data_IF_615310876530
#
_entry.id   IF_615310876530
#
_cell.length_a   1.000
_cell.length_b   1.000
_cell.length_c   1.000
_cell.angle_alpha   90.00
_cell.angle_beta   90.00
_cell.angle_gamma   90.00
#
_symmetry.space_group_name_H-M   'P 1'
#
loop_
_entity.id
_entity.type
_entity.pdbx_description
1 polymer ?
#
# COMPACT_ATOMS: atom_id res chain seq x y z
N UNK A 1 20.78 13.22 -40.36
CA UNK A 1 22.56 12.59 -40.45
C UNK A 1 22.08 11.17 -41.33
N UNK A 2 23.49 11.26 -42.48
CA UNK A 2 23.33 10.35 -43.65
C UNK A 2 24.00 9.19 -43.18
N UNK A 3 22.88 8.30 -42.34
CA UNK A 3 23.20 6.56 -42.20
C UNK A 3 23.47 5.85 -43.51
N UNK A 4 24.43 5.93 -44.01
CA UNK A 4 24.67 5.12 -45.18
C UNK A 4 24.84 3.53 -44.84
N UNK A 5 24.04 3.51 -44.21
CA UNK A 5 24.18 1.25 -42.96
C UNK A 5 23.31 0.55 -44.63
N UNK A 6 23.02 1.37 -45.76
CA UNK A 6 22.28 -0.19 -47.07
C UNK A 6 23.40 -0.88 -47.20
N UNK A 7 24.68 -0.56 -46.92
CA UNK A 7 25.67 -1.59 -47.35
C UNK A 7 26.74 -2.68 -46.60
N UNK A 8 26.35 -1.74 -45.17
CA UNK A 8 26.82 -2.27 -44.57
C UNK A 8 26.49 -4.10 -44.19
N UNK A 9 27.72 -4.61 -43.25
CA UNK A 9 26.94 -6.13 -43.20
C UNK A 9 26.12 -6.27 -41.87
N UNK A 10 25.02 -7.36 -41.65
CA UNK A 10 24.11 -7.55 -40.50
C UNK A 10 24.56 -7.61 -39.37
N UNK A 11 25.84 -7.51 -39.24
CA UNK A 11 26.20 -7.97 -37.53
C UNK A 11 26.59 -6.35 -36.99
N UNK A 12 26.68 -5.70 -37.86
CA UNK A 12 26.83 -4.05 -37.79
C UNK A 12 25.96 -2.72 -37.78
N UNK A 13 25.11 -3.70 -38.44
CA UNK A 13 23.61 -3.19 -38.30
C UNK A 13 22.92 -3.06 -36.70
N UNK A 14 22.98 -4.67 -36.59
CA UNK A 14 22.40 -5.10 -35.47
C UNK A 14 23.15 -4.52 -33.56
N UNK A 15 24.59 -4.19 -34.10
CA UNK A 15 25.31 -4.17 -32.77
C UNK A 15 25.05 -2.41 -33.10
N UNK A 16 24.54 -1.23 -34.05
CA UNK A 16 24.55 0.21 -34.17
C UNK A 16 22.93 -0.10 -33.59
N UNK A 17 22.15 -0.79 -33.81
CA UNK A 17 21.02 -0.73 -33.22
C UNK A 17 20.07 -0.80 -32.01
N UNK A 18 21.38 -1.40 -31.36
CA UNK A 18 21.81 -1.65 -29.94
C UNK A 18 22.31 -0.21 -28.97
N UNK A 19 23.30 0.10 -29.50
CA UNK A 19 24.16 1.15 -28.93
C UNK A 19 24.20 2.36 -29.27
N UNK A 20 23.61 2.22 -30.54
CA UNK A 20 23.51 4.27 -30.88
C UNK A 20 22.05 4.41 -30.78
N UNK A 21 21.37 3.78 -29.79
CA UNK A 21 19.91 4.53 -29.54
C UNK A 21 19.74 5.85 -29.44
N UNK A 22 19.07 6.54 -29.40
CA UNK A 22 18.84 7.99 -29.04
C UNK A 22 17.82 7.72 -27.84
N UNK A 23 18.26 8.54 -26.68
CA UNK A 23 17.53 8.38 -25.69
C UNK A 23 16.11 8.97 -25.63
N UNK A 24 15.27 7.47 -25.97
CA UNK A 24 13.51 8.04 -25.79
C UNK A 24 13.77 9.27 -25.40
N UNK A 25 12.82 10.24 -25.95
CA UNK A 25 11.92 11.64 -25.17
C UNK A 25 11.61 11.24 -24.10
N UNK A 26 11.30 11.81 -22.83
CA UNK A 26 10.30 11.80 -21.38
C UNK A 26 9.16 11.29 -21.74
N UNK A 27 9.22 10.19 -21.77
CA UNK A 27 7.31 9.14 -21.98
C UNK A 27 6.87 10.13 -20.92
N UNK A 28 5.43 10.71 -21.11
CA UNK A 28 4.75 10.82 -19.91
C UNK A 28 4.22 9.23 -19.32
N UNK A 29 4.31 9.44 -17.73
CA UNK A 29 3.62 8.25 -17.13
C UNK A 29 2.37 7.77 -17.81
N UNK A 30 1.26 8.57 -18.34
CA UNK A 30 0.32 8.01 -18.75
C UNK A 30 0.58 7.47 -20.74
N UNK A 31 1.90 7.60 -21.21
CA UNK A 31 1.56 6.89 -22.90
C UNK A 31 2.01 5.65 -22.33
N UNK A 32 2.87 5.12 -21.42
CA UNK A 32 3.94 4.05 -21.00
C UNK A 32 3.02 3.24 -20.60
N UNK A 33 1.55 3.45 -19.58
CA UNK A 33 1.10 2.64 -19.35
C UNK A 33 -0.36 2.06 -20.07
N UNK A 34 -0.89 3.09 -21.26
CA UNK A 34 -1.61 2.50 -22.58
C UNK A 34 -1.47 1.71 -23.49
N UNK A 35 0.00 1.10 -23.83
CA UNK A 35 0.43 0.71 -25.06
C UNK A 35 0.40 -0.91 -23.61
N UNK A 36 0.44 -1.18 -22.44
CA UNK A 36 1.11 -2.37 -21.62
C UNK A 36 -0.67 -2.71 -21.48
N UNK A 37 -1.35 -2.03 -21.79
CA UNK A 37 -2.80 -2.45 -21.14
C UNK A 37 -3.80 -3.00 -22.19
N UNK A 38 -3.63 -2.50 -23.70
CA UNK A 38 -4.08 -3.37 -24.71
C UNK A 38 -3.04 -4.96 -24.78
N UNK A 39 -2.38 -4.91 -24.23
CA UNK A 39 -1.96 -6.56 -24.21
C UNK A 39 -2.27 -7.41 -23.40
N UNK A 40 -2.93 -6.48 -21.83
CA UNK A 40 -3.20 -7.26 -20.97
C UNK A 40 -4.69 -7.54 -20.48
N UNK A 41 -5.78 -8.04 -21.78
CA UNK A 41 -6.79 -8.34 -21.51
C UNK A 41 -7.23 -8.87 -19.98
N UNK A 42 -8.30 -8.65 -19.56
CA UNK A 42 -8.20 -9.14 -17.88
C UNK A 42 -9.10 -10.12 -18.21
N UNK A 43 -9.28 -11.38 -18.77
CA UNK A 43 -10.07 -12.47 -19.16
C UNK A 43 -11.16 -12.63 -17.69
N UNK A 44 -12.49 -12.45 -17.91
CA UNK A 44 -13.31 -12.79 -16.79
C UNK A 44 -12.84 -13.95 -15.50
N UNK A 45 -11.89 -14.77 -16.37
CA UNK A 45 -11.32 -16.05 -15.61
C UNK A 45 -10.12 -15.83 -14.98
N UNK A 46 -9.48 -14.63 -14.92
CA UNK A 46 -8.73 -14.05 -14.40
C UNK A 46 -9.28 -13.37 -13.38
N UNK A 47 -10.10 -12.50 -13.45
CA UNK A 47 -10.82 -11.44 -12.49
C UNK A 47 -11.34 -12.55 -11.13
N UNK A 48 -11.97 -13.42 -11.71
CA UNK A 48 -12.76 -14.37 -10.80
C UNK A 48 -12.02 -15.25 -9.93
N UNK A 49 -10.82 -15.42 -10.78
CA UNK A 49 -10.00 -16.51 -10.27
C UNK A 49 -9.22 -15.36 -8.92
N UNK A 50 -8.72 -14.02 -9.36
CA UNK A 50 -7.88 -13.35 -8.33
C UNK A 50 -9.00 -12.84 -7.07
N UNK A 51 -10.38 -12.80 -7.36
CA UNK A 51 -11.50 -12.20 -6.57
C UNK A 51 -11.07 -13.62 -5.53
N UNK A 52 -11.02 -14.94 -6.25
CA UNK A 52 -10.86 -15.89 -4.89
C UNK A 52 -10.16 -16.55 -4.34
N UNK A 53 -8.64 -15.92 -5.06
CA UNK A 53 -7.44 -15.90 -4.53
C UNK A 53 -7.77 -14.69 -3.10
N UNK A 54 -8.46 -13.68 -3.26
CA UNK A 54 -8.15 -12.66 -2.17
C UNK A 54 -9.47 -13.11 -0.59
N UNK A 55 -10.53 -13.53 -1.47
CA UNK A 55 -11.51 -14.06 -0.48
C UNK A 55 -10.65 -15.51 0.43
N UNK A 56 -9.76 -16.36 -0.74
CA UNK A 56 -8.95 -17.35 0.35
C UNK A 56 -8.17 -16.74 1.51
N UNK A 57 -7.44 -15.78 0.68
CA UNK A 57 -6.25 -15.28 1.95
C UNK A 57 -7.42 -14.44 3.47
N UNK A 58 -8.66 -14.08 2.82
CA UNK A 58 -9.30 -13.49 4.25
C UNK A 58 -9.53 -14.53 5.29
N UNK A 59 -10.54 -15.45 4.48
CA UNK A 59 -10.73 -16.53 5.27
C UNK A 59 -9.87 -17.22 6.13
N UNK A 60 -8.70 -17.96 5.45
CA UNK A 60 -7.90 -18.38 6.11
C UNK A 60 -7.10 -17.80 7.27
N UNK A 61 -7.00 -16.33 7.15
CA UNK A 61 -6.67 -15.40 8.54
C UNK A 61 -7.46 -15.51 9.70
N UNK A 62 -8.82 -15.73 9.29
CA UNK A 62 -9.95 -15.75 9.97
C UNK A 62 -10.22 -17.01 10.74
N UNK A 63 -9.78 -18.29 9.96
CA UNK A 63 -8.95 -19.20 10.51
C UNK A 63 -8.12 -19.76 11.35
N UNK A 64 -7.35 -19.03 11.23
CA UNK A 64 -6.05 -19.03 11.65
C UNK A 64 -6.43 -18.53 13.33
N UNK A 65 -6.80 -17.42 13.11
CA UNK A 65 -8.04 -16.28 14.52
C UNK A 65 -8.43 -17.11 15.28
N UNK A 66 -9.50 -18.53 14.46
CA UNK A 66 -9.95 -18.94 15.05
C UNK A 66 -9.25 -20.06 16.30
N UNK A 67 -8.67 -20.80 15.24
CA UNK A 67 -8.13 -22.23 15.71
C UNK A 67 -6.66 -21.35 17.43
N UNK A 68 -6.39 -19.93 16.56
CA UNK A 68 -5.57 -19.65 18.17
C UNK A 68 -6.59 -18.91 19.63
N UNK A 69 -7.77 -18.68 19.19
CA UNK A 69 -8.64 -18.66 20.13
C UNK A 69 -9.47 -19.53 20.38
N UNK A 70 -9.53 -20.63 20.43
CA UNK A 70 -9.94 -21.94 20.54
C UNK A 70 -8.42 -22.62 21.60
N UNK A 71 -7.55 -22.54 21.34
CA UNK A 71 -6.24 -23.03 22.21
C UNK A 71 -6.56 -22.16 23.50
N UNK A 72 -6.39 -20.64 23.16
CA UNK A 72 -6.23 -20.13 24.40
C UNK A 72 -7.59 -19.81 25.38
N UNK A 73 -8.52 -20.57 24.78
CA UNK A 73 -9.76 -20.98 25.62
C UNK A 73 -9.61 -21.94 26.48
N UNK A 74 -8.83 -23.15 26.25
CA UNK A 74 -8.52 -24.12 26.33
C UNK A 74 -7.31 -24.34 27.87
N UNK A 75 -6.55 -23.18 27.47
CA UNK A 75 -5.30 -22.82 28.79
C UNK A 75 -5.81 -22.77 30.02
N UNK A 76 -5.73 -23.35 31.17
CA UNK A 76 -6.12 -23.38 32.08
C UNK A 76 -5.17 -22.39 33.03
N UNK A 77 -4.03 -21.36 32.57
CA UNK A 77 -3.33 -20.97 33.50
C UNK A 77 -3.75 -19.28 33.57
N UNK A 78 -4.60 -18.73 32.00
CA UNK A 78 -4.43 -17.57 32.17
C UNK A 78 -5.97 -17.02 32.51
N UNK A 79 -6.79 -16.08 33.21
CA UNK A 79 -8.01 -15.56 33.85
C UNK A 79 -8.67 -15.29 32.91
N UNK A 80 -10.15 -15.55 33.17
CA UNK A 80 -10.69 -15.36 32.19
C UNK A 80 -11.17 -14.06 31.23
N UNK A 81 -10.53 -13.15 32.02
CA UNK A 81 -10.71 -11.70 31.78
C UNK A 81 -9.23 -11.59 30.93
N UNK A 82 -8.33 -12.08 30.70
CA UNK A 82 -7.66 -12.14 29.96
C UNK A 82 -7.34 -13.05 28.73
N UNK A 83 -8.19 -13.98 28.89
CA UNK A 83 -8.74 -14.52 27.43
C UNK A 83 -9.67 -13.82 26.55
N UNK A 84 -10.25 -13.25 27.45
CA UNK A 84 -11.56 -12.32 26.49
C UNK A 84 -10.93 -10.89 25.79
N UNK A 85 -9.69 -10.53 26.76
CA UNK A 85 -8.99 -9.64 26.03
C UNK A 85 -7.72 -9.98 24.73
N UNK A 86 -7.41 -10.88 25.25
CA UNK A 86 -6.54 -11.54 23.72
C UNK A 86 -7.32 -11.92 22.80
N UNK A 87 -8.43 -12.74 22.82
CA UNK A 87 -8.82 -13.68 21.82
C UNK A 87 -9.57 -11.79 20.84
N UNK A 88 -10.22 -11.01 21.79
CA UNK A 88 -10.48 -9.32 21.05
C UNK A 88 -9.54 -9.09 19.61
N UNK A 89 -8.07 -9.19 20.46
CA UNK A 89 -6.84 -8.91 19.52
C UNK A 89 -6.28 -9.49 18.97
N UNK A 90 -7.12 -11.12 18.47
CA UNK A 90 -6.66 -11.54 17.41
C UNK A 90 -7.62 -11.18 16.58
N UNK A 91 -8.71 -11.47 16.88
CA UNK A 91 -10.35 -10.95 16.18
C UNK A 91 -10.07 -9.45 15.54
N UNK A 92 -9.13 -9.01 16.30
CA UNK A 92 -8.76 -6.96 15.80
C UNK A 92 -8.05 -7.67 14.37
N UNK A 93 -6.64 -7.96 14.83
CA UNK A 93 -5.85 -8.55 13.65
C UNK A 93 -6.05 -9.02 12.64
N UNK A 94 -7.18 -10.16 13.03
CA UNK A 94 -7.55 -10.78 11.65
C UNK A 94 -8.64 -9.88 10.61
N UNK A 95 -9.26 -8.86 11.30
CA UNK A 95 -10.45 -8.44 10.37
C UNK A 95 -9.63 -6.79 10.08
N UNK A 96 -8.56 -6.90 10.50
CA UNK A 96 -8.03 -4.96 9.62
C UNK A 96 -7.07 -5.31 9.00
N UNK A 97 -7.47 -4.40 7.45
CA UNK A 97 -6.26 -4.76 6.37
C UNK A 97 -5.42 -3.87 7.14
N UNK A 98 -4.15 -4.71 7.19
CA UNK A 98 -2.96 -3.87 7.77
C UNK A 98 -2.06 -2.63 6.75
N UNK A 99 -3.06 -1.44 6.98
CA UNK A 99 -2.72 -0.02 6.26
C UNK A 99 -2.07 0.55 7.69
N UNK A 100 -0.69 0.57 7.07
CA UNK A 100 0.40 1.06 8.36
C UNK A 100 0.13 2.69 8.76
N UNK A 101 -0.76 2.86 9.70
CA UNK A 101 -1.22 4.20 9.74
C UNK A 101 0.40 4.41 10.16
N UNK A 102 0.79 6.27 9.74
CA UNK A 102 1.71 6.64 10.11
C UNK A 102 1.86 7.00 11.94
N UNK A 103 2.95 6.93 12.36
CA UNK A 103 4.46 7.14 13.77
C UNK A 103 3.19 8.71 14.07
N UNK A 104 2.38 9.61 14.94
CA UNK A 104 1.66 10.36 15.11
C UNK A 104 3.04 11.04 16.00
N UNK A 105 3.92 12.23 15.57
CA UNK A 105 5.17 12.70 16.19
C UNK A 105 4.36 14.45 16.58
N UNK A 106 4.87 14.83 17.57
CA UNK A 106 4.57 16.06 17.90
C UNK A 106 5.46 17.17 17.33
N UNK A 107 5.47 18.23 17.00
CA UNK A 107 6.38 19.00 16.15
C UNK A 107 7.11 19.52 17.27
N UNK A 108 8.69 19.63 17.88
CA UNK A 108 9.36 20.75 18.23
C UNK A 108 10.26 21.13 17.38
N UNK A 109 10.92 22.65 17.79
CA UNK A 109 11.32 23.68 17.53
C UNK A 109 12.74 22.74 17.03
N UNK A 110 13.36 22.24 17.55
CA UNK A 110 14.62 21.19 17.58
C UNK A 110 14.72 20.40 16.53
N UNK A 111 13.59 20.02 15.63
CA UNK A 111 13.51 19.02 14.95
C UNK A 111 13.41 19.19 13.38
N UNK A 112 13.08 20.56 13.43
CA UNK A 112 12.94 21.28 12.24
C UNK A 112 12.94 20.96 10.79
N UNK A 113 12.93 20.73 9.66
CA UNK A 113 12.52 19.66 8.28
C UNK A 113 12.99 18.49 8.70
N UNK A 114 14.07 18.00 10.26
CA UNK A 114 15.18 16.78 10.19
C UNK A 114 14.02 15.69 10.42
N UNK A 115 14.42 14.41 10.25
CA UNK A 115 13.70 13.45 10.83
C UNK A 115 13.77 13.07 12.46
N UNK A 116 12.32 13.16 12.79
CA UNK A 116 12.62 13.06 14.30
C UNK A 116 13.50 11.50 15.09
N UNK A 117 14.35 11.77 15.98
CA UNK A 117 14.86 10.54 16.33
C UNK A 117 13.88 9.72 17.14
N UNK A 118 14.18 8.21 17.43
CA UNK A 118 13.54 7.31 17.14
C UNK A 118 12.13 6.70 16.38
N UNK A 119 11.97 7.62 15.37
CA UNK A 119 10.91 6.71 14.60
C UNK A 119 11.67 6.38 12.86
N UNK A 120 10.94 5.08 13.31
CA UNK A 120 11.29 4.23 11.16
C UNK A 120 10.31 4.05 10.86
N UNK A 121 10.04 4.58 9.44
CA UNK A 121 9.58 3.97 8.34
C UNK A 121 8.24 5.33 8.55
N UNK A 122 6.91 5.19 7.75
CA UNK A 122 6.15 6.39 7.91
C UNK A 122 5.71 6.80 8.78
N UNK A 123 5.73 8.17 9.15
CA UNK A 123 5.37 9.42 10.42
C UNK A 123 4.65 10.32 9.91
N UNK A 124 3.97 11.28 10.61
CA UNK A 124 3.20 12.28 10.67
C UNK A 124 3.70 13.30 11.34
N UNK A 125 4.00 14.13 11.24
CA UNK A 125 4.49 15.40 12.21
C UNK A 125 3.09 15.93 12.39
N UNK A 126 2.78 16.08 13.45
CA UNK A 126 1.20 17.14 14.24
C UNK A 126 1.83 17.93 15.06
N UNK A 127 1.32 19.49 14.41
CA UNK A 127 1.41 20.23 15.32
C UNK A 127 -0.02 21.23 16.07
N UNK A 128 0.11 21.57 16.84
CA UNK A 128 -1.34 22.48 17.82
C UNK A 128 -2.15 22.96 16.53
N UNK A 129 -1.73 23.91 16.08
CA UNK A 129 -2.29 24.03 14.68
C UNK A 129 -3.39 23.35 13.87
N UNK A 130 -2.57 21.90 13.18
CA UNK A 130 -2.84 20.91 12.41
C UNK A 130 -3.93 20.61 13.13
N UNK A 131 -3.73 20.22 14.94
CA UNK A 131 -5.20 19.57 15.43
C UNK A 131 -6.20 20.51 15.51
N UNK A 132 -6.12 22.12 15.91
CA UNK A 132 -7.38 22.59 15.74
C UNK A 132 -7.88 22.60 14.44
N UNK A 133 -7.14 22.73 13.09
CA UNK A 133 -7.25 22.14 11.44
C UNK A 133 -8.63 21.28 11.51
N UNK A 134 -7.99 20.20 12.04
CA UNK A 134 -8.27 19.01 11.79
C UNK A 134 -9.48 18.67 12.42
N UNK A 135 -10.14 19.29 14.01
CA UNK A 135 -10.93 19.30 14.63
C UNK A 135 -12.18 20.03 14.21
N UNK A 136 -12.23 21.37 13.36
CA UNK A 136 -13.03 22.07 12.63
C UNK A 136 -13.61 21.44 11.50
N UNK A 137 -12.47 20.90 10.41
CA UNK A 137 -12.88 19.95 9.22
C UNK A 137 -13.98 18.83 9.96
N UNK A 138 -13.29 18.35 10.79
CA UNK A 138 -14.65 16.73 11.42
C UNK A 138 -16.06 17.51 12.07
N UNK A 139 -15.81 18.54 12.90
CA UNK A 139 -16.93 19.63 13.08
C UNK A 139 -17.93 19.73 12.07
N UNK A 140 -17.60 20.44 10.48
CA UNK A 140 -18.10 20.80 9.40
C UNK A 140 -18.75 19.84 8.71
N UNK A 141 -17.64 18.62 8.37
CA UNK A 141 -18.04 17.29 7.86
C UNK A 141 -19.01 16.64 8.85
N UNK A 142 -19.05 16.61 10.15
CA UNK A 142 -20.67 16.05 10.57
C UNK A 142 -21.58 16.59 10.96
N UNK A 143 -21.63 18.20 10.46
CA UNK A 143 -22.98 19.22 9.62
C UNK A 143 -23.08 18.59 8.92
N UNK A 144 -22.18 18.84 7.34
CA UNK A 144 -22.86 18.08 6.44
C UNK A 144 -23.32 16.85 6.10
N UNK A 145 -22.99 15.96 7.01
CA UNK A 145 -23.79 14.75 6.96
C UNK A 145 -24.63 14.30 8.11
N UNK A 146 -24.90 15.61 8.27
CA UNK A 146 -26.58 15.74 9.02
C UNK A 146 -27.64 16.50 8.12
N UNK A 147 -26.81 17.06 7.21
CA UNK A 147 -27.92 17.71 6.08
C UNK A 147 -28.17 17.03 4.80
N UNK A 148 -27.35 15.97 4.52
CA UNK A 148 -27.40 14.86 3.71
C UNK A 148 -28.26 13.37 4.41
#
# INVERSE_FOLDING_TARGET
MNNDLDGAPIWFKREEETYCRQPLPPISKEFAKKSSNEINSRPIKKEMEAKARKKKRTIRRLEKARIKAETLTEDPSMSNKEKADTIRRIYKRASVKNEKRPKLVVAKKQYGNRRPPGVKGRYKIVDSRMKKDKRKQEQNDRKNNRFR
#
